data_IF_535457460943
#
_entry.id   IF_535457460943
#
_cell.length_a   1.000
_cell.length_b   1.000
_cell.length_c   1.000
_cell.angle_alpha   90.00
_cell.angle_beta   90.00
_cell.angle_gamma   90.00
#
_symmetry.space_group_name_H-M   'P 1'
#
loop_
_entity.id
_entity.type
_entity.pdbx_description
1 polymer ?
#
# COMPACT_ATOMS: atom_id res chain seq x y z
N UNK A 1 -36.76 25.22 4.94
CA UNK A 1 -35.03 25.54 5.14
C UNK A 1 -34.41 24.19 4.39
N UNK A 2 -33.95 24.80 3.30
CA UNK A 2 -33.09 23.61 2.79
C UNK A 2 -31.60 23.25 3.12
N UNK A 3 -31.16 22.46 3.91
CA UNK A 3 -29.73 22.41 4.43
C UNK A 3 -29.28 21.98 2.95
N UNK A 4 -28.11 22.72 3.39
CA UNK A 4 -26.71 22.01 1.88
C UNK A 4 -26.74 20.97 2.32
N UNK A 5 -26.67 19.75 0.86
CA UNK A 5 -26.13 18.74 0.74
C UNK A 5 -24.64 18.86 0.87
N UNK A 6 -23.30 18.59 1.51
CA UNK A 6 -22.05 18.51 1.02
C UNK A 6 -22.04 17.02 1.07
N UNK A 7 -21.31 16.40 0.01
CA UNK A 7 -21.27 15.25 -0.41
C UNK A 7 -19.62 15.53 -0.60
N UNK A 8 -18.71 14.78 0.20
CA UNK A 8 -17.10 14.71 0.46
C UNK A 8 -17.05 13.34 -0.50
N UNK A 9 -16.17 13.87 -1.40
CA UNK A 9 -15.58 12.66 -2.52
C UNK A 9 -14.17 12.45 -1.47
N UNK A 10 -14.28 11.16 -1.60
CA UNK A 10 -13.33 10.32 -0.85
C UNK A 10 -11.82 10.51 -1.56
N UNK A 11 -11.90 10.60 -2.81
CA UNK A 11 -10.72 10.22 -3.53
C UNK A 11 -9.98 11.75 -3.50
N UNK A 12 -10.76 12.87 -3.34
CA UNK A 12 -9.97 14.55 -3.43
C UNK A 12 -8.85 14.50 -2.80
N UNK A 13 -8.02 15.08 -3.48
CA UNK A 13 -6.49 15.33 -3.38
C UNK A 13 -5.55 14.09 -2.95
N UNK A 14 -6.03 12.77 -4.00
CA UNK A 14 -5.19 11.49 -4.22
C UNK A 14 -5.39 11.63 -5.43
N UNK A 15 -3.50 10.99 -5.38
CA UNK A 15 -3.16 10.34 -6.57
C UNK A 15 -3.76 8.86 -7.20
N UNK A 16 -4.38 8.43 -7.83
CA UNK A 16 -4.50 7.17 -8.49
C UNK A 16 -3.80 6.77 -9.18
N UNK A 17 -2.79 5.66 -8.97
CA UNK A 17 -2.13 5.25 -10.17
C UNK A 17 -2.64 3.70 -10.95
N UNK A 18 -2.72 3.76 -12.33
CA UNK A 18 -2.88 2.55 -13.46
C UNK A 18 -1.71 2.04 -13.52
N UNK A 19 -1.39 0.67 -13.67
CA UNK A 19 -0.56 -0.12 -14.14
C UNK A 19 -0.33 -0.92 -14.58
N UNK A 20 -0.83 -1.12 -16.03
CA UNK A 20 -1.04 -1.56 -17.45
C UNK A 20 0.93 -2.72 -17.50
N UNK A 21 0.57 -4.15 -17.40
CA UNK A 21 1.94 -4.74 -17.68
C UNK A 21 1.08 -5.91 -18.45
N UNK A 22 1.82 -5.63 -19.79
CA UNK A 22 1.33 -6.83 -20.70
C UNK A 22 2.89 -7.92 -20.85
N UNK A 23 2.42 -9.03 -20.99
CA UNK A 23 3.46 -9.90 -21.28
C UNK A 23 4.07 -9.81 -22.66
N UNK A 24 5.09 -10.57 -22.56
CA UNK A 24 6.02 -10.39 -24.23
C UNK A 24 5.86 -11.74 -24.67
N UNK A 25 5.67 -11.49 -26.04
CA UNK A 25 5.44 -13.05 -26.44
C UNK A 25 5.12 -12.53 -28.26
N UNK A 26 5.86 -13.78 -29.12
CA UNK A 26 5.17 -13.76 -30.43
C UNK A 26 4.09 -14.08 -31.30
N UNK A 27 3.16 -14.49 -30.36
CA UNK A 27 1.78 -14.14 -30.45
C UNK A 27 1.03 -12.96 -30.93
N UNK A 28 -0.25 -12.92 -31.69
CA UNK A 28 -1.02 -11.57 -32.03
C UNK A 28 -1.04 -10.80 -30.32
N UNK A 29 -0.75 -9.60 -30.79
CA UNK A 29 -1.06 -8.70 -29.77
C UNK A 29 -2.02 -8.54 -28.72
N UNK A 30 -2.93 -8.95 -29.12
CA UNK A 30 -4.57 -8.98 -28.31
C UNK A 30 -4.74 -10.01 -27.70
N UNK A 31 -4.52 -10.85 -27.71
CA UNK A 31 -4.37 -12.85 -27.01
C UNK A 31 -3.21 -12.38 -26.13
N UNK A 32 -2.45 -11.27 -25.74
CA UNK A 32 -1.32 -11.49 -24.62
C UNK A 32 -2.09 -11.23 -23.42
N UNK A 33 -1.11 -12.31 -22.39
CA UNK A 33 -1.64 -11.76 -21.15
C UNK A 33 -1.34 -10.47 -20.91
N UNK A 34 -2.45 -9.73 -19.89
CA UNK A 34 -2.37 -8.38 -19.09
C UNK A 34 -2.47 -8.63 -17.72
N UNK A 35 -1.56 -7.71 -16.81
CA UNK A 35 -2.20 -7.22 -15.37
C UNK A 35 -2.58 -6.16 -15.75
N UNK A 36 -3.58 -5.90 -15.20
CA UNK A 36 -3.68 -4.21 -14.76
C UNK A 36 -3.82 -4.01 -13.18
N UNK A 37 -2.88 -2.95 -12.65
CA UNK A 37 -3.03 -2.73 -10.84
C UNK A 37 -3.37 -1.28 -10.34
N UNK A 38 -4.47 -1.12 -9.75
CA UNK A 38 -5.16 0.24 -9.88
C UNK A 38 -4.78 0.36 -8.16
N UNK A 39 -4.59 1.54 -7.61
CA UNK A 39 -4.52 2.02 -6.44
C UNK A 39 -3.47 3.41 -6.07
N UNK A 40 -3.64 3.78 -4.93
CA UNK A 40 -3.32 5.05 -4.25
C UNK A 40 -1.37 4.12 -3.52
N UNK A 41 -0.93 5.23 -3.09
CA UNK A 41 0.85 4.74 -2.45
C UNK A 41 0.00 4.62 -0.57
N UNK A 42 0.36 3.11 -0.55
CA UNK A 42 0.36 2.72 1.25
C UNK A 42 -0.68 2.22 1.30
N UNK A 43 -1.53 1.80 0.04
CA UNK A 43 -3.24 0.99 -0.46
C UNK A 43 -2.27 -0.34 -1.23
N UNK A 44 -3.05 -1.58 -0.54
CA UNK A 44 -3.32 -2.77 -1.30
C UNK A 44 -3.78 -2.24 -2.83
N UNK A 45 -3.86 -2.83 -3.89
CA UNK A 45 -4.25 -2.48 -5.13
C UNK A 45 -5.20 -2.85 -5.14
N UNK A 46 -6.26 -2.65 -6.55
CA UNK A 46 -6.86 -3.24 -7.37
C UNK A 46 -6.08 -4.33 -8.17
N UNK A 47 -6.27 -5.39 -8.10
CA UNK A 47 -5.63 -6.57 -9.54
C UNK A 47 -6.88 -7.26 -10.23
N UNK A 48 -6.22 -7.11 -11.44
CA UNK A 48 -7.05 -7.74 -12.63
C UNK A 48 -6.21 -7.92 -13.77
N UNK A 49 -6.38 -9.21 -14.09
CA UNK A 49 -5.72 -10.04 -15.07
C UNK A 49 -6.83 -10.39 -16.32
N UNK A 50 -6.14 -10.29 -17.72
CA UNK A 50 -7.10 -11.39 -19.13
C UNK A 50 -5.92 -10.88 -19.67
N UNK A 51 -6.61 -10.53 -21.08
CA UNK A 51 -5.94 -10.57 -22.73
C UNK A 51 -5.81 -8.63 -22.70
N UNK A 52 -5.08 -8.53 -23.43
CA UNK A 52 -4.63 -7.57 -24.32
C UNK A 52 -5.72 -6.50 -24.51
N UNK A 53 -6.59 -7.57 -25.46
CA UNK A 53 -8.00 -7.26 -25.83
C UNK A 53 -9.08 -6.51 -24.71
N UNK A 54 -9.03 -7.27 -23.58
CA UNK A 54 -10.15 -7.18 -22.34
C UNK A 54 -9.41 -5.87 -21.82
N UNK A 55 -8.35 -5.20 -21.71
CA UNK A 55 -7.86 -3.98 -21.30
C UNK A 55 -8.61 -2.56 -20.86
N UNK A 56 -9.14 -2.22 -21.77
CA UNK A 56 -9.59 -1.04 -21.78
C UNK A 56 -11.13 -1.30 -20.73
N UNK A 57 -12.16 -2.69 -20.61
CA UNK A 57 -12.67 -3.15 -19.97
C UNK A 57 -11.93 -3.83 -18.34
N UNK A 58 -11.05 -4.03 -18.37
CA UNK A 58 -10.33 -4.46 -16.98
C UNK A 58 -9.37 -3.04 -16.48
N UNK A 59 -9.74 -1.88 -16.95
CA UNK A 59 -8.98 -0.71 -16.35
C UNK A 59 -10.54 -0.69 -15.62
N UNK A 60 -11.75 -0.31 -16.28
CA UNK A 60 -12.90 -0.01 -16.15
C UNK A 60 -13.39 -0.74 -14.85
N UNK A 61 -13.56 -2.04 -14.79
CA UNK A 61 -13.66 -2.92 -13.92
C UNK A 61 -12.35 -2.50 -11.99
N UNK A 62 -11.45 -2.22 -12.64
CA UNK A 62 -10.67 -1.93 -11.54
C UNK A 62 -10.64 -0.63 -11.03
N UNK A 63 -11.16 0.70 -11.67
CA UNK A 63 -11.71 1.73 -11.33
C UNK A 63 -12.83 1.54 -10.57
N UNK A 64 -14.14 1.01 -10.98
CA UNK A 64 -15.11 1.00 -10.62
C UNK A 64 -15.11 0.09 -9.23
N UNK A 65 -14.26 -0.88 -8.86
CA UNK A 65 -14.10 -1.71 -7.78
C UNK A 65 -13.05 -1.11 -6.56
N UNK A 66 -12.22 -0.07 -7.53
CA UNK A 66 -11.53 0.93 -6.22
C UNK A 66 -12.79 1.89 -5.64
N UNK A 67 -13.36 2.61 -6.82
CA UNK A 67 -14.16 3.76 -6.02
C UNK A 67 -14.95 3.18 -4.49
N UNK A 68 -15.62 1.75 -5.07
CA UNK A 68 -16.39 1.00 -4.08
C UNK A 68 -15.33 0.92 -3.18
N UNK A 69 -14.53 0.44 -3.07
CA UNK A 69 -13.32 0.13 -2.20
C UNK A 69 -13.12 1.82 -1.22
N UNK A 70 -13.19 2.55 -1.93
CA UNK A 70 -13.13 4.01 -1.25
C UNK A 70 -14.12 4.71 -0.67
N UNK A 71 -15.18 4.37 -1.06
CA UNK A 71 -16.70 4.65 -0.18
C UNK A 71 -16.79 3.75 0.96
N UNK A 72 -16.45 2.68 0.94
CA UNK A 72 -16.60 1.92 1.58
C UNK A 72 -15.03 1.99 3.16
N UNK A 73 -14.33 2.32 3.06
CA UNK A 73 -12.72 3.58 3.81
C UNK A 73 -13.29 4.63 4.48
N UNK A 74 -14.19 5.53 3.05
CA UNK A 74 -14.51 6.76 3.71
C UNK A 74 -15.89 6.85 4.63
N UNK A 75 -16.40 5.96 4.46
CA UNK A 75 -17.51 5.13 5.25
C UNK A 75 -17.12 5.33 6.65
N UNK A 76 -15.95 4.49 7.32
CA UNK A 76 -15.85 4.50 8.61
C UNK A 76 -15.26 6.15 8.98
N UNK A 77 -16.41 6.24 10.23
CA UNK A 77 -15.80 7.79 11.15
C UNK A 77 -14.55 7.88 11.33
N UNK A 78 -13.66 8.81 10.60
CA UNK A 78 -12.24 9.69 11.03
C UNK A 78 -13.17 10.09 12.61
N UNK A 79 -12.83 8.96 13.55
CA UNK A 79 -12.10 9.65 14.86
C UNK A 79 -10.67 9.71 14.33
N UNK A 80 -10.32 10.83 14.00
CA UNK A 80 -8.90 11.43 14.10
C UNK A 80 -9.34 12.97 14.92
N UNK A 81 -9.67 12.81 16.24
CA UNK A 81 -9.89 13.66 17.53
C UNK A 81 -8.65 13.90 17.30
N UNK A 82 -8.21 15.67 17.14
CA UNK A 82 -7.17 16.22 17.95
C UNK A 82 -7.07 16.35 19.22
N UNK A 83 -6.23 15.40 19.92
CA UNK A 83 -6.14 16.13 21.09
C UNK A 83 -4.66 16.05 20.86
N UNK A 84 -4.42 17.48 21.38
CA UNK A 84 -3.07 18.38 21.63
C UNK A 84 -3.00 18.15 23.22
N UNK A 85 -2.40 17.09 23.24
CA UNK A 85 -1.09 16.99 24.61
C UNK A 85 -0.13 17.50 23.98
N UNK A 86 0.02 18.34 24.72
CA UNK A 86 1.42 19.23 25.81
C UNK A 86 1.67 18.79 26.69
N UNK A 87 2.51 17.79 26.54
CA UNK A 87 3.29 17.30 27.50
C UNK A 87 5.00 17.05 27.48
N UNK A 88 5.36 18.74 27.39
CA UNK A 88 7.41 18.26 27.79
C UNK A 88 7.15 17.28 28.70
N UNK A 89 8.31 16.81 28.40
CA UNK A 89 9.06 15.43 29.09
C UNK A 89 10.29 15.40 28.48
N UNK A 90 11.13 16.70 29.24
CA UNK A 90 12.65 16.57 29.57
C UNK A 90 12.75 15.63 30.50
N UNK A 91 13.43 14.75 30.04
CA UNK A 91 14.20 13.52 30.72
C UNK A 91 15.80 13.44 30.65
N UNK A 92 16.98 14.39 31.03
CA UNK A 92 18.41 14.20 31.08
C UNK A 92 18.70 12.75 32.00
N UNK A 93 18.89 11.99 31.28
CA UNK A 93 19.94 10.98 32.52
C UNK A 93 20.49 10.28 31.65
N UNK A 94 21.81 10.55 30.87
CA UNK A 94 22.89 9.63 31.02
C UNK A 94 23.04 8.60 31.66
N UNK A 95 23.12 7.26 31.62
CA UNK A 95 23.87 5.94 32.65
C UNK A 95 24.03 4.94 30.94
N UNK A 96 24.74 4.87 30.15
CA UNK A 96 25.15 3.46 29.91
C UNK A 96 25.11 2.28 30.95
N UNK A 97 24.79 0.66 29.86
CA UNK A 97 24.97 -0.37 29.89
C UNK A 97 24.61 -0.69 28.73
N UNK A 98 25.36 -1.17 27.91
CA UNK A 98 25.29 -2.14 26.49
C UNK A 98 24.91 -3.78 27.00
N UNK A 99 24.08 -3.86 26.02
CA UNK A 99 23.33 -5.61 26.51
C UNK A 99 24.66 -6.68 25.78
N UNK A 100 24.94 -7.75 26.68
CA UNK A 100 25.59 -9.01 26.04
C UNK A 100 25.88 -9.16 24.50
N UNK A 101 26.57 -9.35 23.82
CA UNK A 101 26.56 -9.77 22.60
C UNK A 101 26.49 -11.27 22.86
N UNK A 102 25.79 -12.11 21.59
CA UNK A 102 25.80 -13.76 21.97
C UNK A 102 27.53 -14.19 21.31
N UNK A 103 28.05 -14.98 22.41
CA UNK A 103 29.57 -16.02 22.02
C UNK A 103 29.28 -16.75 21.14
N UNK A 104 30.20 -16.28 19.74
CA UNK A 104 30.35 -17.51 18.60
C UNK A 104 30.43 -18.50 19.17
N UNK A 105 30.25 -20.29 18.84
CA UNK A 105 31.40 -20.79 18.77
C UNK A 105 32.88 -21.11 18.91
N UNK A 106 33.48 -21.65 19.62
CA UNK A 106 35.40 -22.04 19.55
C UNK A 106 35.25 -22.50 18.33
N UNK A 107 35.87 -22.07 16.91
CA UNK A 107 36.75 -22.73 16.14
C UNK A 107 37.80 -23.93 16.62
N UNK A 108 37.70 -25.03 16.78
CA UNK A 108 38.87 -26.22 17.13
C UNK A 108 40.08 -26.11 15.85
N UNK A 109 41.21 -25.60 16.79
CA UNK A 109 42.17 -25.61 15.94
C UNK A 109 42.54 -26.98 15.96
N UNK A 110 42.96 -27.89 14.31
CA UNK A 110 43.86 -28.48 14.23
C UNK A 110 44.43 -29.44 14.78
N UNK A 111 44.35 -30.52 14.48
CA UNK A 111 45.53 -31.45 14.26
C UNK A 111 45.75 -32.71 13.50
N UNK A 112 46.21 -32.57 12.42
CA UNK A 112 46.76 -33.71 11.79
C UNK A 112 47.15 -35.16 12.31
N UNK A 113 46.63 -36.60 12.27
CA UNK A 113 47.14 -37.39 11.96
C UNK A 113 46.43 -38.60 10.91
#
# INVERSE_FOLDING_TARGET
MNSPLTVDDPLAGQEVTVVVTVSAGDGPRDERPVLVSLGVAGQLPIVKTGTFADAPDLINEAWTAFGVRAQAAGAAPSELETETADEELVATADVLQEPPRPEKPPAGNLSLF
#
